data_IF_999058300383
#
_entry.id   IF_999058300383
#
_cell.length_a   1.000
_cell.length_b   1.000
_cell.length_c   1.000
_cell.angle_alpha   90.00
_cell.angle_beta   90.00
_cell.angle_gamma   90.00
#
_symmetry.space_group_name_H-M   'P 1'
#
loop_
_entity.id
_entity.type
_entity.pdbx_description
1 polymer ?
#
# COMPACT_ATOMS: atom_id res chain seq x y z
N UNK A 1 -9.40 12.79 -16.51
CA UNK A 1 -10.17 11.82 -15.48
C UNK A 1 -11.25 12.22 -15.40
N UNK A 2 -12.25 11.72 -14.99
CA UNK A 2 -13.74 11.68 -13.92
C UNK A 2 -13.42 12.01 -12.70
N UNK A 3 -13.77 12.88 -11.82
CA UNK A 3 -13.68 13.48 -10.51
C UNK A 3 -13.81 11.55 -9.94
N UNK A 4 -14.86 10.99 -10.32
CA UNK A 4 -15.04 9.16 -10.11
C UNK A 4 -14.37 8.24 -9.54
N UNK A 5 -13.24 8.62 -10.93
CA UNK A 5 -11.96 7.68 -11.23
C UNK A 5 -10.39 8.36 -10.53
N UNK A 6 -10.41 9.93 -10.11
CA UNK A 6 -9.71 10.03 -9.27
C UNK A 6 -9.56 9.20 -7.95
N UNK A 7 -11.32 9.61 -7.75
CA UNK A 7 -11.71 8.99 -6.16
C UNK A 7 -11.55 7.84 -5.89
N UNK A 8 -12.11 7.17 -7.09
CA UNK A 8 -11.63 5.42 -6.97
C UNK A 8 -10.26 4.91 -6.70
N UNK A 9 -8.88 5.69 -7.42
CA UNK A 9 -7.44 5.40 -7.21
C UNK A 9 -7.21 5.84 -6.13
N UNK A 10 -7.69 7.29 -5.23
CA UNK A 10 -7.49 7.63 -4.31
C UNK A 10 -8.06 7.15 -3.25
N UNK A 11 -8.69 6.48 -2.88
CA UNK A 11 -9.49 5.46 -2.31
C UNK A 11 -8.75 4.14 -2.47
N UNK A 12 -8.18 3.23 -3.15
CA UNK A 12 -7.33 2.35 -3.72
C UNK A 12 -6.08 2.80 -2.88
N UNK A 13 -5.57 3.83 -3.23
CA UNK A 13 -4.18 3.96 -2.42
C UNK A 13 -4.38 4.16 -0.79
N UNK A 14 -5.57 4.42 -0.38
CA UNK A 14 -5.44 4.67 0.79
C UNK A 14 -5.99 2.93 1.18
N UNK A 15 -6.66 2.40 1.24
CA UNK A 15 -6.45 1.18 1.34
C UNK A 15 -5.09 0.06 1.24
N UNK A 16 -4.53 0.60 0.28
CA UNK A 16 -3.17 -0.35 0.15
C UNK A 16 -2.24 -0.01 1.13
N UNK A 17 -2.48 1.34 1.46
CA UNK A 17 -1.53 2.16 2.36
C UNK A 17 -1.81 1.53 4.25
N UNK A 18 -2.91 1.15 4.41
CA UNK A 18 -3.87 0.45 5.26
C UNK A 18 -3.48 -1.06 5.24
N UNK A 19 -3.85 -1.96 4.71
CA UNK A 19 -2.94 -3.08 4.06
C UNK A 19 -1.94 -3.19 4.43
N UNK A 20 -0.92 -2.34 4.21
CA UNK A 20 0.74 -2.57 4.68
C UNK A 20 0.89 -2.28 5.87
N UNK A 21 0.29 -1.50 6.21
CA UNK A 21 0.44 -0.98 7.58
C UNK A 21 0.00 -2.16 8.74
N UNK A 22 -1.03 -2.67 8.30
CA UNK A 22 -1.43 -4.10 8.79
C UNK A 22 -0.87 -5.02 9.37
N UNK A 23 -0.53 -5.09 7.89
CA UNK A 23 0.62 -6.46 7.65
C UNK A 23 1.76 -6.46 8.66
N UNK A 24 2.63 -5.51 8.26
CA UNK A 24 3.92 -4.52 9.12
C UNK A 24 3.28 -4.58 10.69
N UNK A 25 2.03 -3.93 11.16
CA UNK A 25 2.07 -3.85 12.31
C UNK A 25 1.58 -5.62 12.85
N UNK A 26 0.91 -6.41 12.11
CA UNK A 26 0.19 -7.63 12.59
C UNK A 26 2.11 -9.06 12.57
N UNK A 27 2.41 -8.80 11.76
CA UNK A 27 3.63 -9.14 11.93
C UNK A 27 4.87 -8.72 12.94
N UNK A 28 4.80 -7.94 12.95
CA UNK A 28 5.47 -6.91 14.44
C UNK A 28 5.11 -7.87 15.88
N UNK A 29 3.76 -8.02 15.82
CA UNK A 29 3.23 -8.28 17.11
C UNK A 29 3.50 -9.64 17.22
N UNK A 30 4.17 -10.59 16.14
CA UNK A 30 4.46 -11.87 16.39
C UNK A 30 5.10 -12.34 17.36
N UNK A 31 4.88 -13.54 18.25
CA UNK A 31 6.02 -13.75 19.00
C UNK A 31 7.19 -14.35 18.76
N UNK A 32 8.42 -13.88 18.68
CA UNK A 32 9.51 -15.05 18.36
C UNK A 32 10.16 -16.06 18.63
N UNK A 33 9.89 -16.79 17.51
CA UNK A 33 10.31 -18.47 17.42
C UNK A 33 11.29 -18.42 18.27
N UNK A 34 11.28 -19.51 19.12
CA UNK A 34 12.33 -19.85 20.53
C UNK A 34 12.92 -21.41 19.31
N UNK A 35 14.04 -21.37 18.99
CA UNK A 35 15.16 -22.24 18.21
C UNK A 35 15.08 -22.16 16.91
N UNK A 36 15.10 -20.63 16.08
CA UNK A 36 15.04 -20.41 15.14
C UNK A 36 14.33 -20.32 14.49
N UNK A 37 14.23 -19.58 13.10
CA UNK A 37 13.49 -20.13 11.94
C UNK A 37 11.92 -21.49 11.69
N UNK A 38 11.23 -21.25 12.18
CA UNK A 38 10.74 -22.34 11.63
C UNK A 38 9.34 -22.06 10.68
N UNK A 39 9.27 -22.43 9.53
CA UNK A 39 8.42 -21.99 8.20
C UNK A 39 6.94 -22.23 9.14
N UNK A 40 6.95 -23.72 9.34
CA UNK A 40 5.43 -24.14 10.09
C UNK A 40 5.14 -23.47 11.40
N UNK A 41 5.54 -23.09 12.07
CA UNK A 41 5.38 -22.48 13.28
C UNK A 41 5.24 -21.19 12.49
N UNK A 42 5.78 -19.79 11.70
CA UNK A 42 5.90 -18.71 11.22
C UNK A 42 4.49 -18.53 10.86
N UNK A 43 3.91 -19.58 10.01
CA UNK A 43 2.84 -19.86 9.21
C UNK A 43 1.90 -19.72 10.41
N UNK A 44 1.85 -20.91 11.11
CA UNK A 44 0.26 -20.80 12.26
C UNK A 44 0.70 -19.76 13.25
N UNK A 45 1.26 -18.52 13.43
CA UNK A 45 1.27 -17.58 13.92
C UNK A 45 0.46 -16.37 12.83
N UNK A 46 0.77 -16.81 11.87
CA UNK A 46 0.19 -15.74 10.69
C UNK A 46 -0.92 -15.77 10.75
N UNK A 47 -1.44 -16.84 10.75
CA UNK A 47 -3.14 -17.62 10.40
C UNK A 47 -4.06 -17.11 11.56
N UNK A 48 -3.54 -17.27 12.65
CA UNK A 48 -3.97 -16.62 14.05
C UNK A 48 -3.72 -14.82 14.12
N UNK A 49 -3.04 -14.30 13.44
CA UNK A 49 -2.88 -12.96 14.07
C UNK A 49 -3.62 -12.38 13.35
N UNK A 50 -5.04 -11.17 13.70
CA UNK A 50 -6.52 -11.03 13.28
C UNK A 50 -5.99 -9.65 12.39
N UNK A 51 -4.75 -8.75 12.79
CA UNK A 51 -4.57 -7.83 12.31
C UNK A 51 -3.96 -8.13 10.42
N UNK A 52 -3.74 -9.52 10.46
CA UNK A 52 -3.18 -9.44 8.84
C UNK A 52 -4.85 -10.15 8.29
N UNK A 53 -5.43 -10.53 8.69
CA UNK A 53 -6.87 -11.08 8.38
C UNK A 53 -7.52 -9.42 7.70
N UNK A 54 -6.73 -8.49 8.34
CA UNK A 54 -7.69 -7.05 8.27
C UNK A 54 -6.86 -6.50 7.16
N UNK A 55 -5.78 -6.91 7.04
CA UNK A 55 -4.78 -6.11 5.49
C UNK A 55 -5.13 -6.92 4.72
N UNK A 56 -5.72 -8.53 5.08
CA UNK A 56 -6.17 -8.94 3.46
C UNK A 56 -7.67 -8.52 3.07
N UNK A 57 -8.34 -8.18 3.95
CA UNK A 57 -9.66 -7.41 4.01
C UNK A 57 -9.68 -6.14 3.10
N UNK A 58 -8.58 -5.38 3.71
CA UNK A 58 -8.09 -4.11 3.26
C UNK A 58 -7.44 -4.30 1.50
N UNK A 59 -6.91 -5.23 1.39
CA UNK A 59 -6.57 -5.78 -0.13
C UNK A 59 -7.82 -6.43 -0.64
N UNK A 60 -8.68 -7.07 -0.52
CA UNK A 60 -9.94 -7.54 -1.41
C UNK A 60 -11.01 -6.13 -1.35
N UNK A 61 -10.91 -5.56 -0.46
CA UNK A 61 -11.75 -4.14 -0.98
C UNK A 61 -11.38 -3.28 -1.66
N UNK A 62 -9.71 -3.19 -1.98
CA UNK A 62 -8.87 -2.34 -2.84
C UNK A 62 -9.06 -3.14 -4.50
N UNK A 63 -9.05 -4.19 -4.29
CA UNK A 63 -9.21 -5.25 -5.73
C UNK A 63 -10.32 -4.74 -6.37
N UNK A 64 -11.60 -4.63 -5.72
CA UNK A 64 -12.99 -4.01 -5.70
C UNK A 64 -12.71 -2.83 -6.91
N UNK A 65 -12.18 -1.97 -5.94
CA UNK A 65 -12.81 -0.56 -6.12
C UNK A 65 -11.40 -0.25 -7.44
N UNK A 66 -10.58 -1.02 -7.61
CA UNK A 66 -9.40 -1.15 -8.73
C UNK A 66 -10.35 -1.51 -9.60
N UNK A 67 -10.85 -2.56 -9.75
CA UNK A 67 -11.52 -3.23 -10.95
C UNK A 67 -12.28 -2.10 -11.53
N UNK A 68 -13.49 -1.71 -10.77
CA UNK A 68 -13.80 -0.38 -10.94
C UNK A 68 -13.33 0.86 -11.54
N UNK A 69 -12.08 0.78 -11.41
CA UNK A 69 -11.45 2.14 -11.53
C UNK A 69 -11.08 1.60 -12.62
N UNK A 70 -10.45 1.00 -13.08
CA UNK A 70 -9.98 0.35 -14.80
C UNK A 70 -11.41 -0.34 -15.90
N UNK A 71 -12.30 -0.51 -15.26
CA UNK A 71 -13.66 -0.31 -16.07
C UNK A 71 -14.04 1.15 -16.66
N UNK A 72 -13.38 2.45 -16.33
CA UNK A 72 -13.29 3.39 -16.69
C UNK A 72 -12.58 4.09 -16.84
N UNK A 73 -11.49 3.92 -16.81
CA UNK A 73 -10.01 4.61 -17.43
C UNK A 73 -9.24 3.66 -17.80
N UNK A 74 -7.95 3.72 -18.86
CA UNK A 74 -7.27 3.13 -19.71
C UNK A 74 -6.36 2.97 -18.24
N UNK A 75 -5.15 1.48 -18.22
CA UNK A 75 -4.47 1.13 -17.20
C UNK A 75 -3.52 1.78 -17.38
N UNK A 76 -2.59 2.63 -18.32
CA UNK A 76 -1.94 3.59 -18.81
C UNK A 76 -1.86 5.12 -17.98
N UNK A 77 -3.03 5.50 -17.91
CA UNK A 77 -3.47 6.57 -16.84
C UNK A 77 -3.40 6.31 -15.70
N UNK A 78 -4.27 5.21 -14.78
CA UNK A 78 -4.21 5.05 -13.42
C UNK A 78 -2.88 4.20 -13.07
N UNK A 79 -2.48 3.15 -13.68
CA UNK A 79 -1.17 2.59 -13.41
C UNK A 79 -0.15 3.35 -12.18
N UNK A 80 0.30 4.42 -13.53
CA UNK A 80 1.29 5.20 -13.08
C UNK A 80 0.55 6.20 -11.55
N UNK A 81 -0.77 6.47 -10.92
CA UNK A 81 -1.08 6.97 -10.12
C UNK A 81 -1.28 5.97 -8.71
N UNK A 82 -1.08 4.46 -8.86
CA UNK A 82 -1.23 3.44 -7.83
C UNK A 82 0.50 3.83 -7.46
N UNK A 83 1.08 4.10 -7.95
CA UNK A 83 2.79 4.02 -7.29
C UNK A 83 2.74 5.19 -5.91
N UNK A 84 1.65 6.14 -6.18
CA UNK A 84 1.90 6.92 -5.20
C UNK A 84 1.63 6.23 -3.32
N UNK A 85 0.91 4.93 -3.62
CA UNK A 85 0.74 4.10 -2.87
C UNK A 85 2.33 4.49 -1.99
N UNK A 86 2.95 4.23 -2.90
CA UNK A 86 4.65 3.91 -2.05
C UNK A 86 4.77 5.06 -1.36
N UNK A 87 4.43 6.77 -1.35
CA UNK A 87 4.16 7.38 -1.09
C UNK A 87 3.81 7.84 0.40
N UNK A 88 2.24 7.28 0.34
CA UNK A 88 1.30 6.82 1.34
C UNK A 88 2.45 5.91 2.31
N UNK A 89 2.74 4.43 2.01
CA UNK A 89 3.53 3.76 2.81
C UNK A 89 4.85 4.61 3.46
N UNK A 90 5.35 5.24 2.91
CA UNK A 90 6.54 5.90 3.42
C UNK A 90 6.38 7.15 4.53
N UNK A 91 5.17 7.83 4.15
CA UNK A 91 4.49 8.63 5.31
C UNK A 91 3.68 8.01 6.65
N UNK A 92 3.47 7.01 6.03
CA UNK A 92 2.77 6.34 7.06
C UNK A 92 3.44 5.05 8.19
N UNK A 93 4.34 4.75 7.81
CA UNK A 93 5.73 4.18 8.36
C UNK A 93 6.12 5.25 9.00
N UNK A 94 6.82 6.49 8.50
CA UNK A 94 7.34 7.08 10.14
C UNK A 94 6.16 7.94 10.77
N UNK A 95 4.95 7.99 10.40
CA UNK A 95 4.15 8.48 11.48
C UNK A 95 3.26 7.43 12.44
N UNK A 96 3.21 6.66 12.12
CA UNK A 96 2.38 5.17 12.72
C UNK A 96 3.51 4.06 12.88
N UNK A 97 4.58 4.40 12.25
CA UNK A 97 5.58 2.75 13.31
C UNK A 97 6.86 4.11 13.67
N UNK A 98 6.81 5.30 13.56
CA UNK A 98 7.99 5.81 13.93
C UNK A 98 9.14 5.55 13.37
N UNK A 99 9.17 4.93 12.18
CA UNK A 99 10.75 4.84 11.08
C UNK A 99 11.22 5.95 10.86
N UNK A 100 12.92 5.57 10.82
CA UNK A 100 13.43 6.87 10.81
C UNK A 100 13.95 6.73 8.98
N UNK A 101 13.11 7.31 8.10
CA UNK A 101 13.22 7.49 6.68
C UNK A 101 14.12 8.60 5.99
N UNK A 102 15.55 7.83 5.70
CA UNK A 102 16.34 9.03 5.26
C UNK A 102 16.07 10.05 4.45
N UNK A 103 17.09 10.77 4.03
CA UNK A 103 16.97 12.05 2.95
C UNK A 103 16.97 11.20 1.60
N UNK A 104 17.65 10.51 1.61
CA UNK A 104 18.01 9.43 0.12
C UNK A 104 16.40 9.22 -0.27
N UNK A 105 15.62 8.29 0.77
CA UNK A 105 14.09 7.95 0.15
C UNK A 105 13.26 8.60 0.34
N UNK A 106 13.62 9.86 0.68
CA UNK A 106 12.50 10.82 0.24
C UNK A 106 12.91 11.92 -0.96
N UNK A 107 13.83 12.10 -1.26
CA UNK A 107 14.30 12.81 -2.66
C UNK A 107 13.61 11.32 -3.74
N UNK A 108 13.91 10.68 -3.64
CA UNK A 108 13.12 9.38 -4.09
C UNK A 108 11.84 8.95 -4.20
N UNK A 109 11.15 9.37 -3.53
CA UNK A 109 9.51 9.50 -2.98
C UNK A 109 8.99 10.75 -3.70
N UNK A 110 9.55 11.81 -3.81
CA UNK A 110 9.26 13.04 -4.44
C UNK A 110 9.53 12.68 -6.34
N UNK A 111 10.74 12.15 -6.58
CA UNK A 111 10.87 11.70 -7.83
C UNK A 111 9.76 11.04 -8.62
N UNK A 112 9.63 10.15 -7.73
CA UNK A 112 8.02 9.08 -7.85
C UNK A 112 7.29 10.31 -8.05
N UNK A 113 6.65 10.90 -7.03
CA UNK A 113 5.30 11.57 -7.28
C UNK A 113 5.53 12.66 -7.96
N UNK A 114 6.62 13.13 -8.46
CA UNK A 114 6.65 13.87 -9.99
C UNK A 114 6.42 13.27 -11.39
N UNK A 115 6.94 11.75 -10.73
CA UNK A 115 6.85 11.02 -12.31
C UNK A 115 5.84 10.74 -12.35
N UNK A 116 4.80 10.51 -11.50
CA UNK A 116 2.99 10.29 -11.35
C UNK A 116 2.58 11.68 -12.02
N UNK A 117 2.57 12.78 -11.38
CA UNK A 117 2.45 13.81 -12.07
C UNK A 117 2.84 14.30 -13.53
N UNK A 118 3.70 14.22 -13.75
CA UNK A 118 4.06 14.06 -15.28
C UNK A 118 3.34 13.21 -16.58
N UNK A 119 2.57 11.76 -15.94
CA UNK A 119 1.99 10.73 -16.43
C UNK A 119 0.91 11.13 -16.85
N UNK A 120 0.07 12.10 -15.72
CA UNK A 120 -0.99 12.34 -15.28
C UNK A 120 -1.59 13.58 -16.10
N UNK A 121 -0.44 14.81 -15.87
CA UNK A 121 -0.72 15.75 -17.25
C UNK A 121 -0.67 14.90 -18.58
N UNK A 122 0.29 14.33 -19.19
CA UNK A 122 0.64 13.70 -20.33
C UNK A 122 -0.67 13.20 -21.06
N UNK A 123 -1.33 12.42 -19.88
CA UNK A 123 -2.62 11.81 -20.67
C UNK A 123 -3.81 12.31 -20.01
N UNK A 124 -4.17 13.57 -19.65
CA UNK A 124 -5.08 14.47 -19.91
C UNK A 124 -4.99 15.05 -21.30
#
# INVERSE_FOLDING_TARGET
>A
MTLTVVLLVAFSIVLDVVGQLCFKIGLDRLPELEGGFRLNAFWGQVFNAPLLWCGIGAYAVEFLVWLEALSRAPLSLLFPSAALAYCGVVLAGKLVLGETVSRRRWMGTLVITLGVMLVAIAGS
#
